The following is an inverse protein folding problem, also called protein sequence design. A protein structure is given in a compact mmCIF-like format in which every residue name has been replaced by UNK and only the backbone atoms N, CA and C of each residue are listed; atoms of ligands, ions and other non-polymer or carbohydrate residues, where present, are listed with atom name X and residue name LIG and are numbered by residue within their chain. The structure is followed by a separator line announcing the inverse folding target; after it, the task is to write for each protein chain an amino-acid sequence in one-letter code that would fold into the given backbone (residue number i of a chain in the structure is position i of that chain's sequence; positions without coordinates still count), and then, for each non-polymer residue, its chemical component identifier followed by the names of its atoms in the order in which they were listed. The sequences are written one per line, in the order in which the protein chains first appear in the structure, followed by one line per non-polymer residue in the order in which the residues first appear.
data_IF_326697779306
#
_entry.id   IF_326697779306
#
_cell.length_a   1.000
_cell.length_b   1.000
_cell.length_c   1.000
_cell.angle_alpha   90.00
_cell.angle_beta   90.00
_cell.angle_gamma   90.00
#
_symmetry.space_group_name_H-M   'P 1'
#
loop_
_entity.id
_entity.type
_entity.pdbx_description
1 polymer ?
#
# COMPACT_ATOMS: atom_id res chain seq x y z
N UNK A 1 -4.05 11.52 -14.22
CA UNK A 1 -2.64 10.60 -13.28
C UNK A 1 -1.81 10.46 -14.71
N UNK A 2 -0.52 10.75 -14.40
CA UNK A 2 0.82 10.64 -15.92
C UNK A 2 1.42 9.70 -15.02
N UNK A 3 1.92 8.53 -16.65
CA UNK A 3 3.43 8.15 -16.57
C UNK A 3 4.39 9.15 -16.99
N UNK A 4 5.18 9.25 -15.98
CA UNK A 4 6.40 10.15 -16.63
C UNK A 4 7.47 9.46 -16.82
N UNK A 5 7.94 9.30 -17.87
CA UNK A 5 8.83 7.98 -18.74
C UNK A 5 10.17 8.87 -19.33
N UNK A 6 11.23 8.62 -18.46
CA UNK A 6 12.44 9.56 -18.71
C UNK A 6 13.15 8.76 -19.62
N UNK A 7 14.42 9.46 -20.49
CA UNK A 7 14.89 8.97 -21.51
C UNK A 7 16.49 9.57 -21.20
N UNK A 8 17.04 9.18 -19.56
CA UNK A 8 18.27 9.96 -19.41
C UNK A 8 19.35 8.63 -19.20
N UNK A 9 20.05 9.01 -20.19
CA UNK A 9 21.14 8.01 -20.51
C UNK A 9 22.15 8.21 -19.30
N UNK A 10 21.86 7.58 -17.84
CA UNK A 10 22.65 7.16 -16.73
C UNK A 10 22.64 5.84 -16.47
N UNK A 11 23.74 5.35 -15.88
CA UNK A 11 24.11 4.26 -15.03
C UNK A 11 22.67 3.84 -14.57
N UNK A 12 22.31 2.18 -14.89
CA UNK A 12 21.32 1.58 -14.13
C UNK A 12 21.95 0.95 -12.93
N UNK A 13 20.41 1.30 -11.54
CA UNK A 13 20.48 1.47 -10.42
C UNK A 13 21.29 -0.10 -10.35
N UNK A 14 21.48 -0.70 -8.66
CA UNK A 14 21.54 -1.87 -8.81
C UNK A 14 19.75 -2.92 -8.76
N UNK A 15 19.86 -3.95 -9.13
CA UNK A 15 19.13 -4.68 -9.80
C UNK A 15 17.30 -4.81 -8.95
N UNK A 16 17.81 -5.04 -7.88
CA UNK A 16 16.76 -4.48 -6.96
C UNK A 16 15.93 -3.04 -6.95
N UNK A 17 16.50 -1.93 -7.71
CA UNK A 17 15.95 -1.04 -8.12
C UNK A 17 15.38 -0.92 -9.26
N UNK A 18 15.46 -1.64 -10.34
CA UNK A 18 14.64 -1.45 -11.95
C UNK A 18 13.47 -1.86 -11.95
N UNK A 19 12.84 -3.06 -11.34
CA UNK A 19 11.68 -3.06 -11.12
C UNK A 19 11.50 -2.97 -9.45
N UNK A 20 11.26 -1.99 -8.51
CA UNK A 20 10.53 -2.06 -7.32
C UNK A 20 10.01 -3.20 -6.87
N UNK A 21 10.13 -4.31 -6.27
CA UNK A 21 9.31 -5.10 -5.68
C UNK A 21 9.40 -6.33 -6.77
N UNK A 22 9.96 -6.45 -8.03
CA UNK A 22 9.94 -7.75 -8.38
C UNK A 22 11.65 -8.31 -8.76
N UNK A 23 12.52 -8.84 -8.27
CA UNK A 23 13.09 -9.62 -8.26
C UNK A 23 13.59 -9.67 -9.68
N UNK A 24 15.27 -9.39 -9.99
CA UNK A 24 15.48 -10.06 -11.65
C UNK A 24 16.61 -10.66 -10.92
N UNK A 25 16.45 -12.19 -11.82
CA UNK A 25 17.60 -12.84 -11.33
C UNK A 25 19.31 -12.66 -11.96
N UNK A 26 20.21 -12.99 -10.82
CA UNK A 26 21.74 -12.52 -11.68
C UNK A 26 21.83 -13.41 -13.00
N UNK A 27 21.31 -14.08 -13.38
CA UNK A 27 21.99 -14.35 -15.01
C UNK A 27 21.20 -14.16 -15.96
N UNK A 28 19.81 -13.03 -15.55
CA UNK A 28 19.69 -12.03 -16.55
C UNK A 28 20.56 -11.24 -16.91
N UNK A 29 20.69 -11.11 -18.47
CA UNK A 29 21.57 -10.29 -18.92
C UNK A 29 20.60 -8.94 -18.72
N UNK A 30 21.05 -7.51 -18.65
CA UNK A 30 20.61 -6.41 -18.46
C UNK A 30 21.33 -5.45 -19.37
N UNK A 31 22.30 -5.80 -19.53
CA UNK A 31 22.50 -4.85 -21.30
C UNK A 31 21.35 -4.95 -22.30
N UNK A 32 21.68 -3.12 -22.54
CA UNK A 32 21.05 -2.57 -23.48
C UNK A 32 19.63 -1.88 -22.62
N UNK A 33 19.42 -2.07 -20.84
CA UNK A 33 18.81 -1.37 -20.65
C UNK A 33 18.67 0.08 -19.74
N UNK A 34 18.73 1.08 -20.69
CA UNK A 34 19.64 2.11 -20.85
C UNK A 34 18.65 3.72 -20.17
N UNK A 35 17.29 3.30 -19.85
CA UNK A 35 16.36 4.31 -19.58
C UNK A 35 14.90 3.79 -19.60
N UNK A 36 14.14 4.83 -19.39
CA UNK A 36 12.56 4.30 -18.44
C UNK A 36 11.54 3.86 -19.66
N UNK A 37 12.40 3.83 -20.77
CA UNK A 37 11.40 3.24 -21.96
C UNK A 37 11.56 1.80 -22.17
N UNK A 38 12.96 1.21 -21.64
CA UNK A 38 13.16 -0.23 -21.40
C UNK A 38 12.94 -0.48 -20.66
N UNK A 39 12.82 0.15 -19.56
CA UNK A 39 12.57 -0.49 -18.19
C UNK A 39 11.00 -0.43 -17.87
N UNK A 40 9.78 0.37 -18.53
CA UNK A 40 8.86 0.21 -18.86
C UNK A 40 8.52 -1.27 -19.87
N UNK A 41 8.80 -1.36 -20.90
CA UNK A 41 8.93 -2.43 -21.81
C UNK A 41 8.87 -3.79 -21.01
N UNK A 42 10.01 -4.11 -20.24
CA UNK A 42 10.44 -5.06 -19.72
C UNK A 42 9.04 -5.40 -18.59
N UNK A 43 8.50 -4.17 -17.86
CA UNK A 43 7.20 -3.91 -17.11
C UNK A 43 6.05 -4.90 -17.93
N UNK A 44 5.70 -3.96 -19.00
CA UNK A 44 4.83 -4.53 -19.81
C UNK A 44 4.79 -6.22 -20.17
N UNK A 45 5.92 -6.46 -20.76
CA UNK A 45 6.31 -7.40 -21.52
C UNK A 45 5.98 -9.47 -20.09
N UNK A 46 6.73 -8.47 -18.71
CA UNK A 46 6.35 -9.44 -17.74
C UNK A 46 4.91 -9.82 -17.30
N UNK A 47 4.14 -8.70 -17.76
CA UNK A 47 2.70 -8.86 -17.78
C UNK A 47 1.83 -9.21 -18.81
N UNK A 48 2.79 -9.50 -19.68
CA UNK A 48 1.72 -10.03 -21.40
C UNK A 48 1.54 -8.66 -21.89
N UNK A 49 1.64 -7.39 -21.32
CA UNK A 49 0.93 -6.26 -21.90
C UNK A 49 1.59 -5.29 -22.64
N UNK A 50 1.27 -4.72 -23.68
CA UNK A 50 2.24 -3.51 -24.62
C UNK A 50 2.26 -2.79 -23.63
N UNK A 51 3.44 -1.92 -24.11
CA UNK A 51 4.23 -1.10 -23.37
C UNK A 51 3.33 0.39 -23.51
N UNK A 52 3.00 1.00 -22.12
CA UNK A 52 2.13 2.05 -22.12
C UNK A 52 2.92 3.40 -22.82
N UNK A 53 4.03 3.31 -23.35
CA UNK A 53 4.79 4.58 -24.18
C UNK A 53 4.25 3.99 -25.40
N UNK A 54 3.85 2.80 -25.77
CA UNK A 54 3.08 2.43 -27.39
C UNK A 54 1.73 3.11 -27.59
N UNK A 55 0.80 2.83 -26.46
CA UNK A 55 -0.37 3.41 -26.23
C UNK A 55 -0.89 4.32 -27.11
N UNK A 56 -1.49 4.22 -28.48
CA UNK A 56 -2.10 5.19 -28.91
C UNK A 56 -3.67 5.50 -28.65
N UNK A 57 -4.16 5.20 -27.49
CA UNK A 57 -5.62 5.10 -27.81
C UNK A 57 -5.64 6.23 -26.52
N UNK A 58 -4.60 7.00 -25.76
CA UNK A 58 -4.71 7.57 -24.52
C UNK A 58 -3.58 9.18 -25.17
N UNK A 59 -4.02 9.77 -23.97
CA UNK A 59 -2.95 10.93 -24.79
C UNK A 59 -1.96 10.82 -24.31
N UNK A 60 -0.96 10.97 -25.34
CA UNK A 60 1.36 10.93 -24.83
C UNK A 60 1.56 12.74 -24.99
N UNK A 61 2.40 13.13 -24.30
CA UNK A 61 3.26 14.13 -24.87
C UNK A 61 4.51 14.25 -24.47
N UNK A 62 5.48 14.20 -25.54
CA UNK A 62 6.90 14.19 -25.27
C UNK A 62 7.39 15.40 -24.91
N UNK A 63 8.23 15.62 -23.62
CA UNK A 63 8.98 15.82 -22.96
C UNK A 63 9.97 16.68 -23.93
N UNK A 64 10.63 17.74 -23.56
CA UNK A 64 11.90 18.24 -23.96
C UNK A 64 13.36 17.42 -23.22
N UNK A 65 13.05 16.97 -22.89
CA UNK A 65 14.37 16.05 -22.50
C UNK A 65 14.00 14.71 -23.27
N UNK A 66 13.11 14.37 -24.14
CA UNK A 66 13.32 13.50 -24.51
C UNK A 66 12.17 12.56 -24.44
N UNK A 67 11.78 12.46 -23.05
CA UNK A 67 11.23 11.41 -21.71
C UNK A 67 9.20 11.35 -22.52
N UNK A 68 8.55 11.01 -22.36
CA UNK A 68 7.02 10.58 -22.59
C UNK A 68 6.47 10.82 -21.26
N UNK A 69 5.52 11.62 -21.10
CA UNK A 69 4.11 11.54 -20.49
C UNK A 69 3.10 11.15 -21.21
N UNK A 70 2.51 9.83 -20.13
CA UNK A 70 1.30 9.15 -20.86
C UNK A 70 0.31 9.48 -19.93
N UNK A 71 -1.49 9.31 -20.01
CA UNK A 71 -2.02 10.44 -19.57
C UNK A 71 -3.52 9.21 -19.36
N UNK A 72 -3.51 9.06 -18.06
CA UNK A 72 -4.88 8.59 -18.11
C UNK A 72 -5.62 8.97 -17.05
N UNK A 73 -7.28 8.40 -17.03
CA UNK A 73 -7.95 9.12 -16.01
C UNK A 73 -8.13 7.89 -15.31
N UNK A 74 -8.37 8.10 -13.66
CA UNK A 74 -8.38 7.14 -13.06
C UNK A 74 -9.62 7.04 -12.82
N UNK A 75 -10.49 5.74 -12.83
CA UNK A 75 -11.78 5.43 -13.48
C UNK A 75 -12.20 5.44 -11.87
N UNK A 76 -11.54 5.56 -10.38
CA UNK A 76 -12.28 5.11 -9.35
C UNK A 76 -11.77 6.41 -8.54
N UNK A 77 -12.55 6.67 -7.43
CA UNK A 77 -12.20 7.90 -6.13
C UNK A 77 -11.33 7.75 -5.15
N UNK A 78 -10.23 6.47 -5.62
CA UNK A 78 -9.31 6.57 -5.00
C UNK A 78 -7.56 7.41 -5.14
N UNK A 79 -7.25 7.68 -4.37
CA UNK A 79 -6.19 8.80 -4.19
C UNK A 79 -4.65 8.45 -4.60
N UNK A 80 -4.96 8.21 -5.64
CA UNK A 80 -3.47 8.01 -6.17
C UNK A 80 -2.43 8.96 -5.75
N UNK A 81 -1.09 8.74 -5.29
CA UNK A 81 0.11 8.97 -4.67
C UNK A 81 0.87 8.77 -5.96
N UNK A 82 2.11 10.37 -5.96
CA UNK A 82 3.14 10.75 -6.13
C UNK A 82 4.06 9.93 -6.27
N UNK A 83 5.16 10.11 -6.88
CA UNK A 83 6.37 9.43 -6.66
C UNK A 83 7.28 10.73 -6.03
N UNK A 84 7.02 11.78 -6.82
CA UNK A 84 7.89 12.80 -5.76
C UNK A 84 7.31 12.67 -4.35
N UNK A 85 8.15 13.36 -3.44
CA UNK A 85 7.89 13.63 -2.31
C UNK A 85 6.94 12.53 -1.32
N UNK A 86 7.68 11.26 -1.92
CA UNK A 86 7.45 9.95 -1.16
C UNK A 86 9.11 9.84 -0.27
N UNK A 87 8.55 9.59 0.97
CA UNK A 87 10.08 9.27 1.87
C UNK A 87 10.80 7.93 2.34
N UNK A 88 9.69 7.05 0.74
CA UNK A 88 10.34 5.70 1.03
C UNK A 88 10.93 5.29 -0.31
N UNK A 89 10.85 6.70 -1.38
CA UNK A 89 11.68 6.06 -2.66
C UNK A 89 10.95 5.13 -3.76
N UNK A 90 9.36 5.65 -3.63
CA UNK A 90 8.17 5.11 -4.78
C UNK A 90 8.69 5.60 -5.76
N UNK A 91 8.81 4.59 -7.29
CA UNK A 91 8.80 4.75 -8.05
C UNK A 91 7.62 3.44 -8.89
N UNK A 92 7.61 3.47 -10.15
CA UNK A 92 6.91 2.42 -10.84
C UNK A 92 8.00 1.43 -11.12
N UNK A 93 9.20 2.29 -12.24
CA UNK A 93 10.46 1.56 -12.78
C UNK A 93 11.47 2.00 -12.43
N UNK A 94 12.73 1.97 -12.82
CA UNK A 94 13.47 3.08 -13.06
C UNK A 94 13.53 4.00 -13.80
N UNK A 95 13.70 5.12 -14.11
CA UNK A 95 12.89 6.19 -14.30
C UNK A 95 11.77 6.10 -14.84
N UNK A 96 10.76 5.85 -14.36
CA UNK A 96 9.46 5.76 -14.75
C UNK A 96 8.52 5.69 -13.45
N UNK A 97 8.32 7.49 -13.42
CA UNK A 97 7.81 7.73 -12.33
C UNK A 97 6.51 8.40 -12.50
N UNK A 98 5.04 8.32 -11.48
CA UNK A 98 4.20 8.74 -11.48
C UNK A 98 3.49 9.97 -11.14
N UNK A 99 2.76 10.73 -12.02
CA UNK A 99 2.72 12.29 -11.33
C UNK A 99 1.10 11.85 -10.74
N UNK A 100 1.13 11.75 -10.10
CA UNK A 100 -0.82 11.74 -9.40
C UNK A 100 -0.64 12.97 -8.15
N UNK A 101 -1.98 12.92 -7.26
CA UNK A 101 -2.26 13.86 -6.23
C UNK A 101 -1.16 14.45 -5.63
N UNK A 102 -1.08 15.53 -5.62
CA UNK A 102 -0.06 15.88 -5.01
C UNK A 102 1.14 16.33 -5.59
N UNK A 103 0.93 16.60 -6.19
CA UNK A 103 1.83 16.87 -8.00
C UNK A 103 1.54 17.70 -8.66
N UNK A 104 2.53 18.48 -9.59
CA UNK A 104 2.27 18.89 -10.63
C UNK A 104 2.82 18.85 -11.81
N UNK A 105 2.66 18.63 -13.11
CA UNK A 105 3.17 18.48 -14.36
C UNK A 105 2.85 19.89 -15.09
N UNK A 106 3.70 19.52 -16.41
CA UNK A 106 3.73 21.05 -17.07
C UNK A 106 2.53 20.10 -18.10
N UNK A 107 1.65 21.34 -18.38
CA UNK A 107 0.26 21.20 -19.42
C UNK A 107 0.61 21.02 -20.55
N UNK A 108 0.17 19.88 -21.75
CA UNK A 108 0.19 19.75 -22.93
C UNK A 108 0.35 20.98 -24.15
N UNK A 109 1.33 20.60 -24.69
CA UNK A 109 1.56 22.40 -25.76
C UNK A 109 2.33 23.60 -25.42
N UNK A 110 2.46 23.09 -23.71
CA UNK A 110 3.16 24.46 -23.14
C UNK A 110 4.76 24.48 -23.75
N UNK A 111 5.49 25.53 -23.94
CA UNK A 111 6.56 25.63 -24.27
C UNK A 111 7.35 26.17 -23.13
N UNK A 112 8.55 25.57 -22.49
CA UNK A 112 9.48 26.48 -21.93
C UNK A 112 10.95 26.87 -22.69
N UNK A 113 11.77 27.04 -21.61
CA UNK A 113 13.03 27.54 -22.04
C UNK A 113 13.72 26.44 -22.56
N UNK A 114 13.28 25.13 -21.82
CA UNK A 114 13.99 23.69 -22.05
C UNK A 114 13.99 23.14 -23.06
N UNK A 115 12.47 23.60 -24.03
CA UNK A 115 11.70 23.28 -24.90
C UNK A 115 10.08 23.17 -25.17
N UNK A 116 9.65 22.38 -25.93
CA UNK A 116 8.16 21.90 -25.88
C UNK A 116 7.38 20.41 -25.24
N UNK A 117 6.83 20.91 -24.38
CA UNK A 117 5.83 19.87 -24.38
C UNK A 117 4.84 19.14 -25.57
N UNK A 118 4.90 18.64 -26.00
CA UNK A 118 4.65 18.10 -27.81
C UNK A 118 3.45 16.96 -27.87
N UNK A 119 1.80 17.41 -27.69
CA UNK A 119 1.48 16.09 -27.80
C UNK A 119 1.50 14.96 -28.92
N UNK A 120 1.72 13.62 -28.81
CA UNK A 120 1.82 12.84 -29.87
C UNK A 120 0.76 12.44 -30.49
N UNK A 121 0.25 12.05 -31.59
CA UNK A 121 -0.74 11.76 -32.26
C UNK A 121 -2.01 12.29 -32.38
N UNK A 122 -3.54 11.73 -32.43
CA UNK A 122 -4.29 13.18 -32.54
C UNK A 122 -5.27 12.45 -30.81
N UNK A 123 -4.86 11.74 -30.39
CA UNK A 123 -5.57 11.42 -28.69
C UNK A 123 -5.53 12.84 -28.07
N UNK A 124 -6.19 13.27 -27.39
CA UNK A 124 -6.58 14.72 -26.55
C UNK A 124 -7.05 14.35 -24.88
N UNK A 125 -7.78 13.71 -25.00
CA UNK A 125 -8.47 12.50 -24.09
C UNK A 125 -7.65 11.45 -23.20
N UNK A 126 -7.23 11.83 -21.89
CA UNK A 126 -7.25 10.78 -21.15
C UNK A 126 -7.70 9.67 -21.31
N UNK A 127 -7.29 8.08 -21.97
CA UNK A 127 -8.06 7.05 -21.62
C UNK A 127 -8.01 6.45 -19.92
N UNK A 128 -9.10 5.39 -19.58
CA UNK A 128 -9.17 5.11 -18.92
C UNK A 128 -7.69 4.65 -17.70
N UNK A 129 -7.36 4.44 -16.79
CA UNK A 129 -6.13 3.46 -16.62
C UNK A 129 -6.67 2.23 -16.18
N UNK A 130 -5.68 1.29 -17.25
CA UNK A 130 -5.47 -0.10 -17.64
C UNK A 130 -5.51 -0.81 -16.04
N UNK A 131 -6.10 -1.92 -16.11
CA UNK A 131 -6.31 -2.54 -15.01
C UNK A 131 -4.71 -3.07 -14.39
N UNK A 132 -4.15 -4.16 -15.05
CA UNK A 132 -2.76 -4.29 -14.60
C UNK A 132 -1.65 -3.04 -14.83
N UNK A 133 -2.03 -2.25 -14.87
CA UNK A 133 -1.15 -0.42 -14.87
C UNK A 133 -1.45 -0.36 -13.20
N UNK A 134 -2.62 0.09 -12.99
CA UNK A 134 -3.26 0.11 -11.65
C UNK A 134 -2.88 -0.72 -10.36
N UNK A 135 -2.86 -2.67 -10.98
CA UNK A 135 -2.19 -3.43 -10.20
C UNK A 135 -0.31 -2.87 -9.56
N UNK A 136 0.01 -2.52 -10.74
CA UNK A 136 1.35 -2.19 -10.62
C UNK A 136 2.12 -0.98 -9.69
N UNK A 137 1.32 -0.34 -9.81
CA UNK A 137 0.77 0.87 -9.19
C UNK A 137 0.45 0.72 -7.36
N UNK A 138 -0.19 -0.41 -7.12
CA UNK A 138 -0.89 -1.10 -6.02
C UNK A 138 0.76 -1.88 -5.17
N UNK A 139 1.10 -1.87 -6.52
CA UNK A 139 1.88 -3.32 -5.71
C UNK A 139 3.63 -1.98 -5.13
N UNK A 140 3.92 -1.39 -6.19
CA UNK A 140 4.81 -0.18 -5.62
C UNK A 140 4.55 0.97 -4.61
N UNK A 141 3.43 0.53 -4.19
CA UNK A 141 2.67 1.29 -3.35
C UNK A 141 2.06 3.19 -3.25
N UNK A 142 1.81 3.36 -4.49
CA UNK A 142 0.99 4.42 -5.25
C UNK A 142 0.00 4.68 -5.05
N UNK A 143 -0.89 3.68 -4.47
CA UNK A 143 -2.15 3.84 -3.81
C UNK A 143 -1.47 3.37 -2.77
N UNK A 144 -1.96 4.35 -1.06
CA UNK A 144 -2.17 4.44 -0.25
C UNK A 144 -2.42 2.84 0.69
N UNK A 145 -2.26 1.98 1.22
CA UNK A 145 -2.45 1.19 2.01
C UNK A 145 -3.51 1.71 3.16
N UNK A 146 -4.82 1.11 2.82
CA UNK A 146 -5.71 2.32 3.48
C UNK A 146 -5.03 2.67 5.35
N UNK A 147 -4.31 3.72 5.65
CA UNK A 147 -4.25 3.56 6.61
C UNK A 147 -3.98 2.96 7.94
N UNK A 148 -3.08 1.92 8.45
CA UNK A 148 -3.55 1.16 9.37
C UNK A 148 -2.08 1.63 10.14
N UNK A 149 -3.04 1.95 11.37
CA UNK A 149 -2.50 2.60 12.34
C UNK A 149 -1.62 1.51 12.62
N UNK A 150 0.33 2.26 12.58
CA UNK A 150 1.34 1.53 13.08
C UNK A 150 0.79 1.07 14.56
N UNK A 151 0.74 -0.25 14.81
CA UNK A 151 0.75 -0.53 15.96
C UNK A 151 1.58 0.22 17.29
N UNK A 152 0.19 1.24 18.21
CA UNK A 152 0.84 2.01 19.06
C UNK A 152 1.26 0.77 20.21
N UNK A 153 2.30 0.99 20.63
CA UNK A 153 2.55 0.28 22.19
C UNK A 153 1.47 0.45 23.20
N UNK A 154 0.55 -0.14 23.63
CA UNK A 154 -0.48 -0.29 24.44
C UNK A 154 -0.12 0.75 25.75
N UNK A 155 -0.45 1.44 25.76
CA UNK A 155 -0.60 2.49 27.18
C UNK A 155 -0.29 1.28 28.21
N UNK A 156 0.70 1.66 29.39
CA UNK A 156 0.91 0.74 30.75
C UNK A 156 -0.56 1.02 31.00
N UNK A 157 -1.76 1.40 31.15
CA UNK A 157 -3.07 1.34 31.76
C UNK A 157 -3.46 0.17 31.25
N UNK A 158 -3.98 -0.30 29.90
CA UNK A 158 -4.50 -1.45 29.24
C UNK A 158 -3.49 -2.73 29.45
N UNK A 159 -2.28 -2.61 29.74
CA UNK A 159 -1.84 -3.93 30.17
C UNK A 159 -1.57 -3.87 31.99
N UNK A 160 -2.35 -2.80 32.58
CA UNK A 160 -2.52 -2.97 33.92
C UNK A 160 -4.15 -3.59 34.16
N UNK A 161 -5.05 -2.56 33.40
CA UNK A 161 -6.30 -3.67 32.88
C UNK A 161 -6.20 -5.04 33.09
N UNK A 162 -5.65 -5.35 32.16
CA UNK A 162 -5.64 -6.94 32.17
C UNK A 162 -4.84 -7.48 33.06
N UNK A 163 -3.84 -6.96 33.78
CA UNK A 163 -2.79 -7.53 34.92
C UNK A 163 -4.04 -7.65 36.13
N UNK A 164 -4.70 -6.69 36.52
CA UNK A 164 -5.88 -6.85 37.37
C UNK A 164 -6.84 -7.67 37.32
N UNK A 165 -7.16 -8.01 35.97
CA UNK A 165 -8.32 -8.85 35.47
C UNK A 165 -7.49 -9.90 35.39
N UNK A 166 -6.48 -10.57 36.23
CA UNK A 166 -6.18 -11.93 36.05
C UNK A 166 -6.56 -13.18 37.12
N UNK A 167 -8.23 -12.78 37.22
CA UNK A 167 -8.91 -13.60 37.61
C UNK A 167 -10.08 -13.91 37.47
N UNK A 168 -10.10 -13.17 35.89
CA UNK A 168 -11.48 -13.35 35.10
C UNK A 168 -11.45 -14.42 34.13
N UNK A 169 -12.51 -15.24 34.64
CA UNK A 169 -13.05 -16.05 32.93
C UNK A 169 -12.66 -15.74 31.28
N UNK A 170 -12.66 -16.41 30.71
CA UNK A 170 -11.46 -16.50 29.70
C UNK A 170 -12.88 -15.44 28.25
N UNK A 171 -14.06 -15.83 28.46
CA UNK A 171 -15.12 -15.18 27.66
C UNK A 171 -15.47 -13.91 28.58
N UNK A 172 -15.10 -13.25 29.83
CA UNK A 172 -15.27 -11.77 30.49
C UNK A 172 -13.93 -11.34 29.48
N UNK A 173 -12.76 -12.21 29.65
CA UNK A 173 -11.70 -11.42 29.22
C UNK A 173 -11.73 -10.34 27.55
N UNK A 174 -12.22 -11.62 26.81
CA UNK A 174 -12.51 -10.99 25.30
C UNK A 174 -13.53 -10.06 25.37
N UNK A 175 -14.64 -10.36 25.78
CA UNK A 175 -16.00 -9.09 26.05
C UNK A 175 -15.11 -7.80 26.22
N UNK A 176 -13.98 -8.05 27.17
CA UNK A 176 -13.45 -6.29 27.66
C UNK A 176 -12.43 -6.00 26.24
N UNK A 177 -11.76 -7.07 25.78
CA UNK A 177 -10.95 -6.38 24.22
C UNK A 177 -11.69 -6.11 23.46
N UNK A 178 -12.56 -6.46 22.88
CA UNK A 178 -13.60 -6.34 21.78
C UNK A 178 -14.87 -5.27 22.23
N UNK A 179 -14.62 -4.43 23.11
CA UNK A 179 -16.11 -3.72 23.77
C UNK A 179 -15.54 -1.92 22.77
N UNK A 180 -14.07 -1.95 22.43
CA UNK A 180 -14.09 -0.74 21.65
C UNK A 180 -14.42 -1.24 20.59
N UNK A 181 -14.05 -2.31 20.30
CA UNK A 181 -14.35 -2.33 18.42
C UNK A 181 -16.05 -2.53 18.05
N UNK A 182 -16.60 -3.34 19.19
CA UNK A 182 -17.99 -2.63 19.31
C UNK A 182 -18.78 -1.56 19.39
N UNK A 183 -18.19 -0.83 20.16
CA UNK A 183 -18.28 0.71 19.84
C UNK A 183 -18.33 1.53 19.15
N UNK A 184 -17.38 1.11 18.17
CA UNK A 184 -17.04 1.89 16.55
C UNK A 184 -18.58 1.53 15.92
N UNK A 185 -19.11 0.80 15.96
CA UNK A 185 -20.10 0.09 14.94
C UNK A 185 -21.37 1.30 15.15
N UNK A 186 -21.50 2.30 16.64
CA UNK A 186 -22.52 3.15 16.75
C UNK A 186 -22.15 4.38 16.44
N UNK A 187 -21.21 4.80 15.62
CA UNK A 187 -20.63 6.09 14.94
C UNK A 187 -20.39 6.02 13.58
N UNK A 188 -20.98 6.25 12.31
CA UNK A 188 -20.42 6.04 10.97
C UNK A 188 -18.98 6.43 10.66
N UNK A 189 -18.50 7.65 11.43
CA UNK A 189 -17.06 7.68 10.93
C UNK A 189 -16.26 8.50 12.17
N UNK A 190 -15.06 8.54 12.59
CA UNK A 190 -14.26 9.66 13.25
C UNK A 190 -14.00 8.78 14.49
N UNK A 191 -14.38 7.53 14.79
CA UNK A 191 -14.46 6.68 16.17
C UNK A 191 -13.36 5.64 16.54
N UNK A 192 -12.28 6.34 15.50
CA UNK A 192 -11.04 5.57 15.87
C UNK A 192 -10.91 3.93 15.53
N UNK A 193 -11.82 3.33 14.50
CA UNK A 193 -12.17 2.04 14.27
C UNK A 193 -10.91 1.57 14.15
N UNK A 194 -10.08 1.66 13.42
CA UNK A 194 -8.41 1.30 12.76
C UNK A 194 -7.88 0.97 13.61
N UNK A 195 -7.66 1.86 14.87
CA UNK A 195 -6.90 1.88 15.99
C UNK A 195 -7.43 1.35 17.42
N UNK A 196 -8.29 1.16 17.19
CA UNK A 196 -9.16 0.30 18.16
C UNK A 196 -9.05 -1.73 18.16
N UNK A 197 -9.24 -1.58 16.61
CA UNK A 197 -9.02 -3.24 16.06
C UNK A 197 -7.98 -3.65 16.06
N UNK A 198 -7.01 -2.29 15.63
CA UNK A 198 -4.87 -3.12 16.02
C UNK A 198 -4.95 -3.27 17.10
N UNK A 199 -5.36 -2.56 18.25
CA UNK A 199 -5.03 -2.42 19.42
C UNK A 199 -6.00 -4.21 19.97
N UNK A 200 -6.95 -4.28 19.76
CA UNK A 200 -7.40 -5.74 20.18
C UNK A 200 -6.86 -6.94 19.47
N UNK A 201 -6.71 -6.62 18.16
CA UNK A 201 -5.73 -7.61 17.73
C UNK A 201 -4.34 -8.04 18.07
N UNK A 202 -3.14 -7.25 18.47
CA UNK A 202 -2.64 -7.30 19.36
C UNK A 202 -2.10 -7.48 20.87
N UNK A 203 -3.60 -6.89 21.17
CA UNK A 203 -3.58 -7.81 22.75
C UNK A 203 -4.44 -9.52 22.51
N UNK A 204 -4.83 -9.83 21.93
CA UNK A 204 -4.87 -10.91 21.30
C UNK A 204 -3.87 -12.15 21.21
N UNK A 205 -3.07 -11.52 20.15
CA UNK A 205 -1.73 -12.19 19.49
C UNK A 205 -0.97 -12.20 20.90
N UNK A 206 -0.84 -11.24 22.12
CA UNK A 206 -0.12 -11.51 22.98
C UNK A 206 -0.85 -12.45 23.86
N UNK A 207 -2.01 -12.82 24.22
CA UNK A 207 -2.62 -13.95 24.80
C UNK A 207 -2.57 -14.95 24.21
N UNK A 208 -2.52 -15.22 22.96
CA UNK A 208 -2.70 -16.68 22.21
C UNK A 208 -1.06 -17.03 22.45
N UNK A 209 -0.27 -15.90 22.77
CA UNK A 209 1.40 -16.51 22.55
C UNK A 209 1.66 -16.77 24.08
N UNK A 210 0.90 -16.15 24.87
CA UNK A 210 0.99 -16.80 26.27
C UNK A 210 0.15 -17.80 26.53
N UNK A 211 -0.86 -18.74 25.51
CA UNK A 211 -1.43 -19.96 26.27
C UNK A 211 -2.67 -19.64 26.39
N UNK A 212 -3.25 -18.24 26.63
CA UNK A 212 -4.38 -17.80 27.14
C UNK A 212 -5.91 -17.98 26.34
N UNK A 213 -5.35 -17.89 25.28
CA UNK A 213 -6.25 -18.14 24.35
C UNK A 213 -6.15 -19.69 23.06
N UNK A 214 -7.25 -19.87 22.28
CA UNK A 214 -7.07 -20.68 21.50
C UNK A 214 -7.08 -19.01 20.01
N UNK A 215 -6.13 -19.46 19.22
CA UNK A 215 -5.94 -18.77 18.45
C UNK A 215 -6.94 -18.62 17.33
N UNK A 216 -7.67 -19.62 16.92
CA UNK A 216 -8.75 -19.78 15.92
C UNK A 216 -10.10 -19.36 16.28
N UNK A 217 -10.61 -19.42 17.82
CA UNK A 217 -11.78 -18.62 18.19
C UNK A 217 -11.23 -16.96 18.27
N UNK A 218 -9.74 -16.69 19.22
CA UNK A 218 -10.22 -15.25 19.12
C UNK A 218 -9.62 -14.28 17.66
N UNK A 219 -9.46 -14.79 16.83
CA UNK A 219 -9.57 -14.68 15.18
C UNK A 219 -10.60 -14.74 14.71
N UNK A 220 -11.61 -15.59 15.17
CA UNK A 220 -12.99 -15.35 14.30
C UNK A 220 -14.05 -14.50 14.98
N UNK A 221 -13.93 -14.39 16.52
CA UNK A 221 -14.61 -13.48 17.21
C UNK A 221 -14.51 -11.91 16.98
N UNK A 222 -12.66 -12.08 16.72
CA UNK A 222 -12.50 -10.42 16.37
C UNK A 222 -12.92 -9.62 14.84
N UNK A 223 -12.24 -10.47 14.31
CA UNK A 223 -13.18 -10.48 12.59
C UNK A 223 -14.37 -10.37 12.26
N UNK A 224 -15.53 -11.56 12.66
CA UNK A 224 -17.10 -11.33 13.46
C UNK A 224 -17.16 -9.64 13.60
N UNK A 225 -16.87 -9.39 14.99
CA UNK A 225 -16.98 -8.27 15.82
C UNK A 225 -16.50 -6.85 14.71
N UNK A 226 -15.35 -7.33 14.27
CA UNK A 226 -15.01 -6.01 13.33
C UNK A 226 -15.77 -5.88 11.91
N UNK A 227 -16.36 -6.96 11.37
CA UNK A 227 -17.33 -6.92 10.32
C UNK A 227 -18.57 -6.46 10.69
N UNK A 228 -19.06 -6.94 11.99
CA UNK A 228 -20.41 -6.18 12.26
C UNK A 228 -20.02 -4.64 12.64
N UNK A 229 -18.96 -4.01 12.87
CA UNK A 229 -18.94 -2.80 13.10
C UNK A 229 -18.68 -2.10 11.83
N UNK A 230 -18.27 -2.77 10.91
CA UNK A 230 -17.96 -1.64 9.50
C UNK A 230 -18.83 -3.02 8.43
N UNK A 231 -19.68 -2.69 7.88
CA UNK A 231 -19.47 -4.53 6.90
C UNK A 231 -18.60 -3.09 5.24
N UNK A 232 -18.58 -4.15 4.64
CA UNK A 232 -18.49 -3.76 3.28
C UNK A 232 -16.71 -3.36 3.65
N UNK A 233 -15.79 -3.32 5.03
CA UNK A 233 -14.62 -2.93 4.69
C UNK A 233 -13.47 -4.29 5.44
N UNK A 234 -13.99 -5.29 4.50
CA UNK A 234 -13.88 -6.96 4.85
C UNK A 234 -12.18 -6.82 4.73
N UNK A 235 -11.57 -6.47 3.90
CA UNK A 235 -10.53 -6.74 3.42
C UNK A 235 -9.50 -5.87 4.04
N UNK A 236 -9.70 -4.60 4.45
CA UNK A 236 -9.48 -3.63 5.40
C UNK A 236 -9.24 -4.13 6.88
N UNK A 237 -10.30 -4.68 7.61
CA UNK A 237 -10.42 -5.72 8.34
C UNK A 237 -9.27 -6.58 8.63
N UNK A 238 -9.23 -7.57 7.36
CA UNK A 238 -8.14 -9.07 7.40
C UNK A 238 -6.80 -8.54 7.82
N UNK A 239 -6.69 -7.36 6.62
CA UNK A 239 -5.59 -6.46 6.64
C UNK A 239 -4.65 -5.80 8.52
N UNK A 240 -5.85 -5.44 9.23
CA UNK A 240 -5.56 -4.50 10.33
C UNK A 240 -5.63 -5.99 11.38
N UNK A 241 -5.97 -6.84 11.29
CA UNK A 241 -6.34 -7.71 12.24
C UNK A 241 -5.13 -8.87 12.30
N UNK A 242 -4.29 -9.21 10.98
CA UNK A 242 -3.23 -10.16 10.67
C UNK A 242 -2.01 -9.06 11.01
N UNK A 243 -2.19 -8.23 11.07
CA UNK A 243 -0.39 -6.95 10.84
C UNK A 243 -0.83 -6.96 12.87
N UNK A 244 -1.95 -6.69 13.17
CA UNK A 244 -2.10 -7.04 15.48
C UNK A 244 -1.60 -7.72 15.53
N UNK A 245 -2.17 -8.91 14.87
CA UNK A 245 -1.84 -10.47 15.49
C UNK A 245 -0.43 -10.64 15.49
N UNK A 246 -0.08 -10.25 14.10
CA UNK A 246 1.05 -10.79 13.81
C UNK A 246 2.32 -10.11 14.84
N UNK A 247 2.35 -8.96 15.02
CA UNK A 247 2.75 -8.28 15.82
C UNK A 247 2.69 -8.67 17.65
N UNK A 248 1.56 -8.68 18.10
CA UNK A 248 1.01 -9.01 19.29
C UNK A 248 1.66 -11.00 19.52
N UNK A 249 1.87 -11.59 18.68
CA UNK A 249 2.36 -12.70 18.41
C UNK A 249 3.64 -12.72 19.02
N UNK A 250 4.86 -12.00 18.89
CA UNK A 250 5.84 -11.41 19.42
C UNK A 250 6.19 -11.17 20.28
N UNK A 251 4.89 -10.58 21.26
CA UNK A 251 4.60 -9.91 22.63
C UNK A 251 3.79 -10.49 23.60
N UNK A 252 4.05 -11.85 23.63
CA UNK A 252 3.21 -12.71 24.60
C UNK A 252 3.05 -11.77 26.03
N UNK A 253 1.63 -11.59 26.14
CA UNK A 253 1.36 -10.92 27.11
C UNK A 253 0.67 -12.13 28.76
N UNK A 254 1.98 -12.00 29.67
CA UNK A 254 2.13 -12.50 31.43
C UNK A 254 2.97 -13.50 30.53
N UNK A 255 4.36 -13.34 30.49
CA UNK A 255 5.16 -14.43 31.36
C UNK A 255 5.73 -14.33 32.57
N UNK A 256 4.88 -14.30 33.57
CA UNK A 256 5.47 -14.72 34.86
C UNK A 256 5.74 -16.04 35.78
N UNK A 257 6.47 -16.86 35.22
CA UNK A 257 6.86 -18.09 35.84
C UNK A 257 5.75 -19.55 35.96
N UNK A 258 6.68 -20.17 34.54
CA UNK A 258 6.79 -21.64 34.94
C UNK A 258 7.71 -21.81 33.99
N UNK A 259 9.15 -22.44 34.33
CA UNK A 259 10.32 -22.57 34.08
C UNK A 259 9.71 -24.26 33.95
N UNK A 260 10.03 -25.38 33.16
CA UNK A 260 10.27 -26.86 33.22
C UNK A 260 11.88 -26.97 33.95
#
# INVERSE_FOLDING_TARGET
MVIDIDAHLVQPPTRDRILPGIPIAEHIDLTGLSNGFHTLAVLAALRGQPSPAEDTSTLRVRTPSGGLHVWYRAGDHRRWQSSVGSSSGRALAWQVDVRAHGSYIIAPGTSTQQGAYRPVGDVREPAPLPLWLSQELERTGHLPAASIPAPRPVPPRARQAVLAAGGRQEPQLLASILAPVESCGQVAEGAGFSDALNRAAYTLGGLIAAGRLPQEEAERVLKETAITARPGQEHRIEQIVRSGLTAGLKRPLYDNGRRP
#
